data_IF_727501725203
#
_entry.id   IF_727501725203
#
_cell.length_a   1.000
_cell.length_b   1.000
_cell.length_c   1.000
_cell.angle_alpha   90.00
_cell.angle_beta   90.00
_cell.angle_gamma   90.00
#
_symmetry.space_group_name_H-M   'P 1'
#
loop_
_entity.id
_entity.type
_entity.pdbx_description
1 polymer ?
2 non-polymer ?
3 water ?
#
# COMPACT_ATOMS: atom_id res chain seq x y z
N UNK A 1 -16.91 -0.47 1.75
CA UNK A 1 -15.98 0.32 2.62
C UNK A 1 -15.80 -0.36 3.98
N UNK A 2 -16.92 -0.76 4.58
CA UNK A 2 -16.88 -1.42 5.88
C UNK A 2 -16.74 -2.93 5.65
N UNK A 3 -17.68 -3.46 4.87
CA UNK A 3 -17.74 -4.88 4.53
C UNK A 3 -17.82 -5.08 3.01
N UNK A 4 -18.51 -4.16 2.34
CA UNK A 4 -18.68 -4.21 0.89
C UNK A 4 -17.36 -4.00 0.15
N UNK A 5 -16.74 -2.84 0.36
CA UNK A 5 -15.47 -2.56 -0.29
C UNK A 5 -14.31 -2.97 0.60
N UNK A 6 -14.37 -4.19 1.11
CA UNK A 6 -13.34 -4.71 1.99
C UNK A 6 -12.69 -5.92 1.33
N UNK A 7 -11.40 -6.12 1.56
CA UNK A 7 -10.73 -7.27 0.99
C UNK A 7 -9.70 -7.91 1.93
N UNK A 8 -9.63 -9.23 1.88
CA UNK A 8 -8.66 -10.00 2.65
C UNK A 8 -7.38 -9.96 1.81
N UNK A 9 -6.26 -9.54 2.40
CA UNK A 9 -5.01 -9.48 1.64
C UNK A 9 -4.62 -10.89 1.20
N UNK A 10 -4.29 -11.04 -0.08
CA UNK A 10 -3.91 -12.34 -0.60
C UNK A 10 -2.53 -12.27 -1.24
N UNK A 11 -1.84 -13.40 -1.30
CA UNK A 11 -0.50 -13.45 -1.88
C UNK A 11 -0.57 -13.66 -3.38
N UNK A 12 0.58 -13.80 -4.01
CA UNK A 12 0.64 -13.97 -5.46
C UNK A 12 -0.22 -15.12 -5.98
N UNK A 13 -0.38 -16.17 -5.17
CA UNK A 13 -1.16 -17.34 -5.56
C UNK A 13 -2.62 -17.25 -5.18
N UNK A 14 -3.02 -16.10 -4.65
CA UNK A 14 -4.42 -15.93 -4.28
C UNK A 14 -4.79 -16.49 -2.92
N UNK A 15 -3.81 -16.99 -2.18
CA UNK A 15 -4.10 -17.53 -0.85
C UNK A 15 -4.06 -16.41 0.17
N UNK A 16 -5.02 -16.43 1.09
CA UNK A 16 -5.07 -15.42 2.15
C UNK A 16 -3.73 -15.34 2.88
N UNK A 17 -3.25 -14.12 3.10
CA UNK A 17 -2.01 -13.95 3.84
C UNK A 17 -2.23 -14.29 5.32
N UNK A 18 -1.26 -14.99 5.92
CA UNK A 18 -1.29 -15.33 7.36
C UNK A 18 -0.31 -14.31 7.98
N UNK A 19 -0.83 -13.35 8.74
CA UNK A 19 0.03 -12.31 9.28
C UNK A 19 1.27 -12.74 10.06
N UNK A 20 1.11 -13.68 11.00
CA UNK A 20 2.26 -14.13 11.80
C UNK A 20 3.33 -14.68 10.89
N UNK A 21 2.91 -15.47 9.92
CA UNK A 21 3.84 -16.05 8.97
C UNK A 21 4.40 -14.96 8.07
N UNK A 22 3.56 -13.99 7.72
CA UNK A 22 4.03 -12.94 6.84
C UNK A 22 5.16 -12.13 7.51
N UNK A 23 4.97 -11.76 8.78
CA UNK A 23 5.98 -11.00 9.50
C UNK A 23 7.27 -11.81 9.68
N UNK A 24 7.14 -13.12 9.70
CA UNK A 24 8.31 -13.97 9.84
C UNK A 24 9.10 -13.99 8.54
N UNK A 25 8.54 -13.37 7.50
CA UNK A 25 9.19 -13.38 6.18
C UNK A 25 9.52 -12.01 5.63
N UNK A 26 9.09 -10.98 6.36
CA UNK A 26 9.32 -9.61 5.95
C UNK A 26 9.77 -8.79 7.16
N UNK A 27 10.99 -8.27 7.09
CA UNK A 27 11.55 -7.50 8.18
C UNK A 27 11.14 -6.04 8.18
N UNK A 28 11.40 -5.33 9.30
CA UNK A 28 11.04 -3.92 9.38
C UNK A 28 11.46 -3.16 8.14
N UNK A 29 10.61 -2.24 7.70
CA UNK A 29 10.89 -1.47 6.52
C UNK A 29 10.45 -2.14 5.23
N UNK A 30 10.15 -3.43 5.29
CA UNK A 30 9.74 -4.13 4.08
C UNK A 30 8.45 -3.59 3.48
N UNK A 31 8.43 -3.46 2.16
CA UNK A 31 7.23 -3.04 1.46
C UNK A 31 7.12 -4.04 0.32
N UNK A 32 6.09 -4.87 0.35
CA UNK A 32 5.88 -5.89 -0.68
C UNK A 32 4.42 -5.87 -1.09
N UNK A 33 4.15 -6.31 -2.32
CA UNK A 33 2.80 -6.32 -2.83
C UNK A 33 1.97 -7.48 -2.37
N UNK A 34 0.68 -7.22 -2.26
CA UNK A 34 -0.29 -8.24 -1.91
C UNK A 34 -1.49 -7.89 -2.81
N UNK A 35 -2.44 -8.81 -2.93
CA UNK A 35 -3.64 -8.54 -3.71
C UNK A 35 -4.58 -7.83 -2.76
N UNK A 36 -5.02 -6.63 -3.12
CA UNK A 36 -5.91 -5.89 -2.23
C UNK A 36 -7.36 -5.82 -2.68
N UNK A 37 -7.98 -4.66 -2.47
CA UNK A 37 -9.38 -4.48 -2.85
C UNK A 37 -9.61 -4.68 -4.35
N UNK A 38 -10.56 -5.53 -4.72
CA UNK A 38 -10.79 -5.78 -6.13
C UNK A 38 -9.50 -6.36 -6.70
N UNK A 39 -8.66 -6.91 -5.84
CA UNK A 39 -7.41 -7.51 -6.29
C UNK A 39 -6.25 -6.59 -6.70
N UNK A 40 -6.39 -5.29 -6.47
CA UNK A 40 -5.36 -4.32 -6.81
C UNK A 40 -4.04 -4.52 -6.05
N UNK A 41 -2.89 -4.42 -6.76
CA UNK A 41 -1.58 -4.60 -6.11
C UNK A 41 -1.49 -3.54 -5.00
N UNK A 42 -1.33 -3.99 -3.77
CA UNK A 42 -1.28 -3.07 -2.63
C UNK A 42 -0.07 -3.34 -1.74
N UNK A 43 0.70 -2.31 -1.46
CA UNK A 43 1.83 -2.51 -0.59
C UNK A 43 1.47 -2.79 0.86
N UNK A 44 2.03 -3.87 1.40
CA UNK A 44 1.88 -4.17 2.81
C UNK A 44 3.21 -3.61 3.33
N UNK A 45 3.12 -2.80 4.38
CA UNK A 45 4.29 -2.14 4.95
C UNK A 45 4.60 -2.65 6.36
N UNK A 46 5.83 -3.11 6.57
CA UNK A 46 6.24 -3.56 7.90
C UNK A 46 6.97 -2.38 8.56
N UNK A 47 6.51 -2.01 9.75
CA UNK A 47 7.05 -0.90 10.54
C UNK A 47 8.37 -1.26 11.19
N UNK A 48 8.98 -0.26 11.82
CA UNK A 48 10.25 -0.44 12.53
C UNK A 48 10.05 -1.46 13.65
N UNK A 49 8.84 -1.48 14.20
CA UNK A 49 8.45 -2.37 15.28
C UNK A 49 8.22 -3.78 14.79
N UNK A 50 8.27 -3.96 13.48
CA UNK A 50 8.05 -5.28 12.87
C UNK A 50 6.58 -5.65 12.97
N UNK A 51 5.72 -4.72 12.57
CA UNK A 51 4.29 -4.95 12.61
C UNK A 51 3.77 -4.44 11.29
N UNK A 52 2.55 -4.82 10.96
CA UNK A 52 1.92 -4.37 9.73
C UNK A 52 1.48 -2.92 10.00
N UNK A 53 1.90 -1.98 9.16
CA UNK A 53 1.49 -0.59 9.33
C UNK A 53 -0.03 -0.44 9.27
N UNK A 54 -0.56 0.61 9.89
CA UNK A 54 -2.01 0.83 9.89
C UNK A 54 -2.51 1.13 8.49
N UNK A 55 -1.60 1.43 7.57
CA UNK A 55 -2.04 1.68 6.20
C UNK A 55 -1.23 0.91 5.17
N UNK A 56 -1.87 0.64 4.04
CA UNK A 56 -1.21 0.00 2.92
C UNK A 56 -1.19 1.05 1.81
N UNK A 57 -0.65 0.71 0.65
CA UNK A 57 -0.61 1.68 -0.44
C UNK A 57 -0.96 1.02 -1.76
N UNK A 58 -1.94 1.58 -2.46
CA UNK A 58 -2.33 1.04 -3.76
C UNK A 58 -1.16 1.43 -4.66
N UNK A 59 -0.48 0.42 -5.20
CA UNK A 59 0.71 0.65 -6.01
C UNK A 59 0.47 1.10 -7.44
N UNK A 60 -0.78 1.26 -7.83
CA UNK A 60 -1.05 1.68 -9.19
C UNK A 60 -0.68 3.14 -9.38
N UNK A 61 0.36 3.41 -10.18
CA UNK A 61 0.81 4.79 -10.41
C UNK A 61 -0.36 5.69 -10.85
N UNK A 62 -0.54 6.83 -10.19
CA UNK A 62 -1.65 7.73 -10.51
C UNK A 62 -1.47 8.44 -11.85
N UNK A 63 -0.37 8.15 -12.54
CA UNK A 63 -0.12 8.76 -13.84
C UNK A 63 -0.80 7.93 -14.91
N UNK A 64 -0.20 6.79 -15.25
CA UNK A 64 -0.77 5.94 -16.28
C UNK A 64 -0.98 4.47 -15.91
N UNK A 65 -1.04 4.17 -14.61
CA UNK A 65 -1.33 2.81 -14.18
C UNK A 65 -0.25 1.78 -13.96
N UNK A 66 1.01 2.12 -14.15
CA UNK A 66 2.05 1.12 -13.90
C UNK A 66 2.09 0.80 -12.40
N UNK A 67 2.53 -0.41 -12.05
CA UNK A 67 2.65 -0.80 -10.66
C UNK A 67 4.02 -0.26 -10.23
N UNK A 68 4.03 0.70 -9.31
CA UNK A 68 5.26 1.34 -8.87
C UNK A 68 6.10 0.54 -7.88
N UNK A 69 7.34 0.21 -8.26
CA UNK A 69 8.21 -0.56 -7.37
C UNK A 69 8.80 0.31 -6.26
N UNK A 70 9.21 -0.34 -5.18
CA UNK A 70 9.80 0.34 -4.04
C UNK A 70 11.32 0.27 -4.20
N UNK A 71 11.99 1.41 -4.08
CA UNK A 71 13.45 1.43 -4.22
C UNK A 71 14.08 1.60 -2.83
N UNK A 72 14.55 0.50 -2.26
CA UNK A 72 15.15 0.54 -0.93
C UNK A 72 16.23 1.62 -0.81
N UNK A 73 17.15 1.66 -1.77
CA UNK A 73 18.24 2.65 -1.74
C UNK A 73 17.79 4.10 -1.77
N UNK A 74 16.90 4.42 -2.69
CA UNK A 74 16.40 5.79 -2.81
C UNK A 74 15.37 6.08 -1.73
N UNK A 75 14.90 5.02 -1.06
CA UNK A 75 13.87 5.15 -0.04
C UNK A 75 12.65 5.85 -0.66
N UNK A 76 12.35 5.52 -1.91
CA UNK A 76 11.21 6.09 -2.62
C UNK A 76 10.57 5.06 -3.54
N UNK A 77 9.32 5.32 -3.92
CA UNK A 77 8.66 4.46 -4.89
C UNK A 77 8.97 5.23 -6.17
N UNK A 78 9.57 4.55 -7.14
CA UNK A 78 9.96 5.19 -8.41
C UNK A 78 9.34 4.40 -9.57
N UNK A 79 8.54 5.06 -10.39
CA UNK A 79 7.87 4.38 -11.49
C UNK A 79 8.77 4.36 -12.72
N UNK A 80 9.13 3.16 -13.21
CA UNK A 80 10.01 3.05 -14.38
C UNK A 80 9.33 3.43 -15.70
N UNK A 81 8.02 3.59 -15.67
CA UNK A 81 7.32 3.92 -16.90
C UNK A 81 7.57 5.36 -17.36
N UNK A 82 7.40 6.34 -16.47
CA UNK A 82 7.67 7.72 -16.85
C UNK A 82 8.40 8.51 -15.78
N UNK A 83 8.95 7.81 -14.79
CA UNK A 83 9.75 8.48 -13.77
C UNK A 83 9.09 9.12 -12.57
N UNK A 84 7.77 8.99 -12.44
CA UNK A 84 7.14 9.59 -11.27
C UNK A 84 7.82 9.02 -10.02
N UNK A 85 7.87 9.82 -8.96
CA UNK A 85 8.46 9.39 -7.70
C UNK A 85 7.55 9.77 -6.53
N UNK A 86 7.51 8.89 -5.52
CA UNK A 86 6.70 9.09 -4.30
C UNK A 86 7.60 8.82 -3.09
N UNK A 87 7.35 9.47 -1.96
CA UNK A 87 8.19 9.26 -0.77
C UNK A 87 7.84 7.99 0.01
N UNK A 88 8.56 7.75 1.10
CA UNK A 88 8.32 6.57 1.95
C UNK A 88 6.86 6.26 2.23
N UNK A 89 6.04 7.30 2.35
CA UNK A 89 4.63 7.13 2.66
C UNK A 89 3.72 7.15 1.45
N UNK A 90 4.32 7.19 0.26
CA UNK A 90 3.51 7.20 -0.95
C UNK A 90 3.05 8.57 -1.43
N UNK A 91 3.55 9.63 -0.81
CA UNK A 91 3.16 10.97 -1.25
C UNK A 91 3.93 11.25 -2.54
N UNK A 92 3.21 11.70 -3.56
CA UNK A 92 3.84 11.99 -4.83
C UNK A 92 4.79 13.14 -4.60
N UNK A 93 6.04 12.95 -5.00
CA UNK A 93 7.05 13.96 -4.80
C UNK A 93 7.71 14.37 -6.11
N UNK A 94 7.28 13.74 -7.20
CA UNK A 94 7.84 14.03 -8.52
C UNK A 94 6.91 13.51 -9.60
N UNK A 95 6.50 14.38 -10.51
CA UNK A 95 5.59 13.97 -11.58
C UNK A 95 6.21 13.03 -12.60
N UNK A 96 5.53 12.78 -13.72
CA UNK A 96 4.22 13.35 -14.08
C UNK A 96 3.02 12.92 -13.21
N UNK A 97 3.19 11.92 -12.34
CA UNK A 97 2.07 11.49 -11.50
C UNK A 97 1.57 12.72 -10.76
N UNK A 98 0.27 13.04 -10.91
CA UNK A 98 -0.43 14.18 -10.30
C UNK A 98 -0.85 13.99 -8.84
N UNK A 99 -1.09 12.74 -8.46
CA UNK A 99 -1.57 12.41 -7.12
C UNK A 99 -0.75 11.33 -6.41
N UNK A 100 -0.80 11.37 -5.07
CA UNK A 100 -0.08 10.41 -4.24
C UNK A 100 -0.68 9.00 -4.35
N UNK A 101 0.10 7.98 -4.03
CA UNK A 101 -0.44 6.62 -4.09
C UNK A 101 -1.58 6.57 -3.06
N UNK A 102 -2.71 5.97 -3.44
CA UNK A 102 -3.88 5.86 -2.55
C UNK A 102 -3.60 5.13 -1.25
N UNK A 103 -4.03 5.71 -0.14
CA UNK A 103 -3.84 5.04 1.14
C UNK A 103 -4.93 3.98 1.23
N UNK A 104 -4.66 2.93 1.99
CA UNK A 104 -5.63 1.87 2.19
C UNK A 104 -5.50 1.51 3.65
N UNK A 105 -6.64 1.38 4.32
CA UNK A 105 -6.63 1.01 5.71
C UNK A 105 -6.18 -0.46 5.79
N UNK A 106 -5.23 -0.76 6.68
CA UNK A 106 -4.72 -2.13 6.81
C UNK A 106 -4.89 -2.61 8.23
N UNK A 107 -5.72 -3.63 8.41
CA UNK A 107 -6.01 -4.15 9.75
C UNK A 107 -5.74 -5.62 9.97
N UNK A 108 -5.04 -5.94 11.06
CA UNK A 108 -4.75 -7.33 11.42
C UNK A 108 -5.93 -7.89 12.22
N UNK A 109 -6.49 -9.02 11.77
CA UNK A 109 -7.64 -9.61 12.44
C UNK A 109 -7.27 -10.50 13.61
N UNK A 110 -8.30 -11.02 14.29
CA UNK A 110 -8.11 -11.89 15.43
C UNK A 110 -7.83 -13.30 14.95
N UNK A 111 -8.12 -13.57 13.69
CA UNK A 111 -7.86 -14.89 13.16
C UNK A 111 -6.60 -14.88 12.29
N UNK A 112 -5.66 -14.02 12.67
CA UNK A 112 -4.35 -13.91 12.04
C UNK A 112 -4.32 -13.54 10.54
N UNK A 113 -5.24 -12.66 10.16
CA UNK A 113 -5.34 -12.20 8.79
C UNK A 113 -5.18 -10.69 8.64
N UNK A 114 -5.00 -10.26 7.40
CA UNK A 114 -4.85 -8.84 7.09
C UNK A 114 -6.01 -8.42 6.19
N UNK A 115 -6.73 -7.42 6.66
CA UNK A 115 -7.88 -6.88 5.98
C UNK A 115 -7.65 -5.47 5.47
N UNK A 116 -7.98 -5.26 4.20
CA UNK A 116 -7.86 -3.92 3.61
C UNK A 116 -9.27 -3.32 3.50
N UNK A 117 -9.43 -2.10 3.96
CA UNK A 117 -10.71 -1.40 3.86
C UNK A 117 -10.38 -0.01 3.28
N UNK A 118 -11.30 0.58 2.50
CA UNK A 118 -11.05 1.91 1.92
C UNK A 118 -10.66 2.92 3.01
N UNK A 119 -9.64 3.74 2.74
CA UNK A 119 -9.20 4.76 3.69
C UNK A 119 -10.02 6.01 3.37
N UNK A 120 -10.93 6.37 4.29
CA UNK A 120 -11.83 7.52 4.12
C UNK A 120 -11.45 8.77 4.90
N UNK A 121 -10.66 8.62 5.95
CA UNK A 121 -10.23 9.76 6.75
C UNK A 121 -9.44 10.76 5.92
N UNK A 122 -8.82 11.71 6.61
CA UNK A 122 -8.00 12.74 5.99
C UNK A 122 -6.69 12.12 5.53
N UNK A 123 -6.21 12.55 4.37
CA UNK A 123 -4.94 12.04 3.91
C UNK A 123 -3.90 12.74 4.77
N UNK A 124 -3.34 12.01 5.73
CA UNK A 124 -2.34 12.57 6.62
C UNK A 124 -1.07 13.01 5.91
N UNK A 125 -1.06 12.98 4.58
CA UNK A 125 0.15 13.39 3.86
C UNK A 125 -0.05 14.72 3.15
N UNK A 126 -1.27 14.96 2.68
CA UNK A 126 -1.57 16.20 1.98
C UNK A 126 -2.62 17.04 2.70
N UNK A 127 -3.29 16.44 3.68
CA UNK A 127 -4.32 17.17 4.40
C UNK A 127 -5.60 17.10 3.58
N UNK A 128 -5.43 16.98 2.27
CA UNK A 128 -6.55 16.89 1.33
C UNK A 128 -7.45 15.65 1.56
N UNK A 129 -8.69 15.74 1.10
CA UNK A 129 -9.61 14.64 1.23
C UNK A 129 -9.21 13.62 0.16
N UNK A 130 -9.26 12.32 0.49
CA UNK A 130 -8.88 11.29 -0.48
C UNK A 130 -9.41 11.53 -1.90
N UNK A 131 -8.51 11.51 -2.88
CA UNK A 131 -8.92 11.68 -4.26
C UNK A 131 -9.51 10.37 -4.73
N UNK A 132 -9.20 9.30 -4.00
CA UNK A 132 -9.66 7.96 -4.34
C UNK A 132 -11.05 7.59 -3.81
N UNK A 133 -11.55 8.38 -2.86
CA UNK A 133 -12.88 8.14 -2.27
C UNK A 133 -13.97 8.02 -3.35
X LIG B 1 4.08 5.86 -13.53
X LIG B 1 3.79 7.02 -15.93
X LIG B 1 5.19 7.66 -14.32
X LIG B 1 2.78 5.15 -15.24
#
# INVERSE_FOLDING_TARGET
HHIEGRAVAKDALGNDIKVSEYLAKHLPGDRSLAQGIKGDPTYVIVTEDHQIANYGLNAVCTHLGCVVPWNVSENKFICPCHGSQYDSTGKVVRGPAPLSLALVKATVTEDDKLVFTPWTEIDFRTGKEPWWT
FES FE1 FE2 S1 S2
#
